data_IF_696284504962
#
_entry.id   IF_696284504962
#
_cell.length_a   1.000
_cell.length_b   1.000
_cell.length_c   1.000
_cell.angle_alpha   90.00
_cell.angle_beta   90.00
_cell.angle_gamma   90.00
#
_symmetry.space_group_name_H-M   'P 1'
#
loop_
_entity.id
_entity.type
_entity.pdbx_description
1 polymer ?
#
# COMPACT_ATOMS: atom_id res chain seq x y z
N UNK A 1 2.23 21.31 16.39
CA UNK A 1 1.20 21.99 17.61
C UNK A 1 1.34 23.48 17.39
N UNK A 2 2.70 24.29 16.66
CA UNK A 2 2.32 25.63 16.98
C UNK A 2 1.22 26.64 16.57
N UNK A 3 0.18 25.92 15.70
CA UNK A 3 -1.21 26.78 15.23
C UNK A 3 -1.97 27.02 16.42
N UNK A 4 -2.11 26.33 17.41
CA UNK A 4 -2.89 26.32 18.46
C UNK A 4 -2.40 26.90 19.47
N UNK A 5 -1.04 26.85 19.55
CA UNK A 5 -0.63 27.70 20.58
C UNK A 5 -0.18 29.27 20.24
N UNK A 6 -0.29 29.11 19.34
CA UNK A 6 -0.40 31.01 18.67
C UNK A 6 -1.40 30.94 18.99
N UNK A 7 -2.29 30.59 18.46
CA UNK A 7 -4.29 31.21 18.94
C UNK A 7 -4.23 31.52 20.34
N UNK A 8 -4.09 30.63 21.31
CA UNK A 8 -3.88 30.67 22.45
C UNK A 8 -3.56 32.09 22.77
N UNK A 9 -2.22 32.49 22.92
CA UNK A 9 -1.57 33.65 22.77
C UNK A 9 -2.40 34.80 22.37
N UNK A 10 -2.78 34.86 20.82
CA UNK A 10 -3.71 35.61 20.03
C UNK A 10 -4.93 36.53 20.67
N UNK A 11 -5.41 35.75 21.68
CA UNK A 11 -6.54 35.59 22.82
C UNK A 11 -6.04 36.02 23.90
N UNK A 12 -5.31 35.90 24.73
CA UNK A 12 -4.81 36.59 25.75
C UNK A 12 -3.95 38.06 25.60
N UNK A 13 -3.73 38.37 24.32
CA UNK A 13 -3.25 39.44 23.53
C UNK A 13 -4.00 40.44 23.26
N UNK A 14 -5.49 40.15 23.45
CA UNK A 14 -6.77 40.54 22.93
C UNK A 14 -7.12 40.69 21.49
N UNK A 15 -6.03 39.95 20.82
CA UNK A 15 -6.07 40.02 19.19
C UNK A 15 -7.05 38.96 18.38
N UNK A 16 -7.13 38.82 19.42
CA UNK A 16 -8.69 37.60 18.97
C UNK A 16 -9.95 38.21 20.03
N UNK A 17 -11.34 37.80 19.81
CA UNK A 17 -11.75 38.00 20.80
C UNK A 17 -12.41 36.15 21.19
N UNK A 18 -13.18 36.10 21.96
CA UNK A 18 -13.36 34.44 22.30
C UNK A 18 -14.48 33.99 21.23
N UNK A 19 -15.06 34.67 21.01
CA UNK A 19 -16.12 33.76 19.93
C UNK A 19 -14.92 33.65 18.32
N UNK A 20 -13.67 34.37 17.75
CA UNK A 20 -13.08 34.30 17.23
C UNK A 20 -12.69 33.01 17.30
N UNK A 21 -11.82 33.12 18.78
CA UNK A 21 -10.70 32.56 19.06
C UNK A 21 -11.33 30.67 18.95
N UNK A 22 -12.52 30.58 19.53
CA UNK A 22 -13.12 29.55 19.10
C UNK A 22 -13.24 29.01 17.90
N UNK A 23 -13.86 29.74 16.73
CA UNK A 23 -13.96 29.61 15.71
C UNK A 23 -12.99 28.87 15.00
N UNK A 24 -11.87 29.76 14.94
CA UNK A 24 -10.92 29.17 14.76
C UNK A 24 -9.88 28.06 15.13
N UNK A 25 -9.92 28.23 16.51
CA UNK A 25 -9.83 26.64 17.07
C UNK A 25 -10.43 25.52 16.69
N UNK A 26 -11.82 26.00 16.29
CA UNK A 26 -12.28 24.81 15.73
C UNK A 26 -12.06 24.26 14.31
N UNK A 27 -12.15 24.96 13.73
CA UNK A 27 -11.76 24.95 12.45
C UNK A 27 -10.51 24.05 11.94
N UNK A 28 -9.19 24.80 12.86
CA UNK A 28 -7.81 23.93 12.93
C UNK A 28 -7.48 22.70 13.72
N UNK A 29 -8.78 22.42 14.63
CA UNK A 29 -8.95 21.06 15.06
C UNK A 29 -9.56 19.88 13.82
N UNK A 30 -10.90 20.72 13.15
CA UNK A 30 -11.17 20.00 12.10
C UNK A 30 -10.12 19.53 10.97
N UNK A 31 -9.35 20.50 10.35
CA UNK A 31 -8.38 20.79 9.37
C UNK A 31 -7.30 19.97 9.98
N UNK A 32 -6.86 19.60 11.16
CA UNK A 32 -5.67 19.04 12.05
C UNK A 32 -6.52 17.41 12.05
N UNK A 33 -7.41 17.06 12.02
CA UNK A 33 -7.84 15.62 12.23
C UNK A 33 -7.96 15.28 10.85
N UNK A 34 -8.92 15.97 9.66
CA UNK A 34 -8.60 15.35 8.35
C UNK A 34 -7.23 15.03 7.50
N UNK A 35 -6.31 15.93 8.04
CA UNK A 35 -5.07 15.89 7.18
C UNK A 35 -4.67 14.55 8.04
N UNK A 36 -4.34 14.12 9.64
CA UNK A 36 -4.29 12.84 10.20
C UNK A 36 -4.86 11.71 9.11
N UNK A 37 -6.12 11.97 8.96
CA UNK A 37 -6.81 10.91 8.13
C UNK A 37 -5.94 10.42 6.98
N UNK A 38 -5.97 11.79 6.11
CA UNK A 38 -5.15 11.72 5.02
C UNK A 38 -3.85 10.97 5.08
N UNK A 39 -3.01 11.10 5.60
CA UNK A 39 -1.69 11.39 5.75
C UNK A 39 -2.00 9.34 6.43
N UNK A 40 -2.43 9.22 7.07
CA UNK A 40 -2.99 7.88 7.55
C UNK A 40 -2.97 6.71 6.56
N UNK A 41 -4.22 7.41 5.94
CA UNK A 41 -4.80 6.44 4.39
C UNK A 41 -3.32 6.65 3.14
N UNK A 42 -2.41 8.00 2.90
CA UNK A 42 -1.13 7.78 2.76
C UNK A 42 -0.31 6.49 2.94
N UNK A 43 0.13 6.72 4.34
CA UNK A 43 0.97 5.55 4.77
C UNK A 43 0.41 4.23 4.51
N UNK A 44 -0.83 3.97 4.39
CA UNK A 44 -1.34 2.45 4.64
C UNK A 44 -1.49 2.44 3.39
N UNK A 45 -1.75 3.23 1.89
CA UNK A 45 -1.19 2.73 1.01
C UNK A 45 -0.20 2.35 0.39
N UNK A 46 0.84 3.14 0.79
CA UNK A 46 2.42 2.58 1.35
C UNK A 46 2.81 1.60 1.10
N UNK A 47 2.91 1.29 2.52
CA UNK A 47 2.79 -0.25 2.90
C UNK A 47 2.50 -1.39 2.50
N UNK A 48 1.26 -0.82 1.46
CA UNK A 48 0.79 -1.90 0.88
C UNK A 48 1.73 -1.96 -0.46
N UNK A 49 2.14 -0.92 -1.06
CA UNK A 49 2.80 -0.73 -2.41
C UNK A 49 4.30 -1.52 -1.51
N UNK A 50 4.68 -1.09 -0.36
CA UNK A 50 6.03 -1.79 -0.07
C UNK A 50 6.26 -3.02 -0.22
N UNK A 51 5.13 -4.19 0.59
CA UNK A 51 5.11 -5.15 0.75
C UNK A 51 5.00 -5.85 -0.49
N UNK A 52 4.18 -5.02 -1.69
CA UNK A 52 4.07 -5.84 -2.68
C UNK A 52 5.19 -5.96 -3.67
N UNK A 53 6.05 -4.55 -3.49
CA UNK A 53 7.38 -4.65 -4.44
C UNK A 53 8.28 -5.74 -3.96
N UNK A 54 8.29 -5.98 -2.20
CA UNK A 54 9.31 -6.83 -1.78
C UNK A 54 8.96 -8.24 -2.37
N UNK A 55 7.49 -8.31 -2.33
CA UNK A 55 7.38 -10.11 -3.11
C UNK A 55 8.11 -9.93 -4.26
N UNK A 56 7.37 -9.36 -5.07
CA UNK A 56 7.63 -9.18 -6.26
C UNK A 56 9.19 -9.26 -6.74
N UNK A 57 10.14 -8.42 -5.99
CA UNK A 57 11.73 -8.90 -5.78
C UNK A 57 12.47 -10.10 -5.56
N UNK A 58 11.18 -10.47 -4.68
CA UNK A 58 11.83 -11.82 -3.96
C UNK A 58 10.88 -12.75 -5.21
N UNK A 59 9.96 -12.75 -5.52
CA UNK A 59 9.96 -13.62 -6.75
C UNK A 59 10.78 -13.74 -7.78
N UNK A 60 11.20 -12.32 -8.53
CA UNK A 60 11.93 -12.42 -9.60
C UNK A 60 13.53 -13.07 -9.19
N UNK A 61 14.05 -13.07 -8.00
CA UNK A 61 15.15 -13.54 -7.68
C UNK A 61 14.68 -15.28 -7.73
N UNK A 62 14.35 -15.31 -7.67
CA UNK A 62 13.82 -16.99 -7.19
C UNK A 62 13.38 -17.61 -8.56
N UNK A 63 13.04 -16.89 -9.53
CA UNK A 63 12.60 -17.21 -11.46
C UNK A 63 14.21 -16.86 -11.71
N UNK A 64 15.16 -16.21 -11.40
CA UNK A 64 16.47 -15.98 -11.73
C UNK A 64 17.40 -16.80 -11.72
N UNK A 65 16.92 -17.56 -10.21
CA UNK A 65 17.74 -18.80 -9.32
C UNK A 65 17.16 -19.96 -10.35
N UNK A 66 16.47 -20.40 -11.09
CA UNK A 66 15.62 -21.29 -11.95
C UNK A 66 16.29 -21.04 -12.98
N UNK A 67 16.34 -19.95 -13.71
CA UNK A 67 16.26 -19.85 -15.18
C UNK A 67 17.31 -20.58 -16.05
N UNK A 68 17.06 -20.94 -17.08
CA UNK A 68 17.65 -22.17 -17.90
C UNK A 68 17.78 -23.71 -17.29
N UNK A 69 16.79 -23.81 -16.29
CA UNK A 69 16.68 -25.30 -15.90
C UNK A 69 15.70 -25.59 -16.77
N UNK A 70 15.96 -26.97 -17.35
CA UNK A 70 15.00 -27.37 -18.82
C UNK A 70 13.96 -28.72 -17.61
N UNK A 71 14.13 -28.97 -16.47
CA UNK A 71 13.45 -30.23 -15.69
C UNK A 71 12.98 -29.09 -14.79
N UNK A 72 11.72 -29.54 -14.60
CA UNK A 72 10.63 -28.74 -12.94
C UNK A 72 11.82 -29.88 -11.90
N UNK A 73 11.71 -29.05 -10.81
CA UNK A 73 12.23 -30.09 -10.02
C UNK A 73 10.74 -29.71 -8.52
N UNK A 74 11.18 -30.38 -7.58
CA UNK A 74 9.81 -30.31 -6.29
C UNK A 74 9.99 -28.78 -5.91
N UNK A 75 11.33 -28.64 -6.04
CA UNK A 75 11.63 -27.12 -5.10
C UNK A 75 10.99 -25.82 -6.15
N UNK A 76 10.45 -25.96 -6.86
CA UNK A 76 9.99 -24.95 -8.46
C UNK A 76 8.57 -25.31 -7.96
N UNK A 77 8.12 -26.80 -7.71
CA UNK A 77 6.78 -26.81 -7.69
C UNK A 77 6.31 -25.83 -6.15
N UNK A 78 6.89 -26.36 -5.16
CA UNK A 78 7.00 -26.42 -3.57
C UNK A 78 6.87 -24.42 -3.86
N UNK A 79 7.49 -23.74 -4.34
CA UNK A 79 7.88 -22.68 -4.51
C UNK A 79 6.63 -21.73 -5.46
N UNK A 80 6.28 -22.34 -6.43
CA UNK A 80 5.65 -21.60 -7.39
C UNK A 80 4.28 -22.32 -7.73
N UNK A 81 3.89 -23.21 -7.49
CA UNK A 81 2.44 -24.10 -7.93
C UNK A 81 1.73 -24.12 -6.29
N UNK A 82 0.04 -23.24 -6.92
CA UNK A 82 -0.35 -23.42 -5.46
C UNK A 82 -1.32 -24.44 -5.66
N UNK A 83 -1.52 -24.97 -7.20
CA UNK A 83 -2.92 -26.09 -7.38
C UNK A 83 -2.49 -26.44 -8.46
N UNK A 84 -2.44 -28.36 -8.50
CA UNK A 84 -2.60 -28.61 -10.11
C UNK A 84 -4.02 -29.43 -9.93
N UNK A 85 -4.53 -29.16 -11.28
CA UNK A 85 -6.33 -29.40 -11.65
C UNK A 85 -5.95 -30.52 -12.78
N UNK A 86 -6.23 -31.95 -12.67
CA UNK A 86 -6.34 -32.38 -14.06
C UNK A 86 -8.10 -32.74 -13.90
N UNK A 87 -8.05 -32.62 -15.83
CA UNK A 87 -9.73 -32.96 -16.09
C UNK A 87 -9.91 -34.23 -16.28
N UNK A 88 -11.07 -34.81 -16.78
CA UNK A 88 -11.54 -35.76 -17.33
C UNK A 88 -10.85 -36.14 -18.59
N UNK A 89 -10.65 -34.90 -19.32
CA UNK A 89 -10.45 -34.65 -21.05
C UNK A 89 -8.81 -34.86 -20.91
N UNK A 90 -8.32 -35.57 -20.22
CA UNK A 90 -6.47 -34.96 -19.88
C UNK A 90 -5.80 -34.05 -20.07
N UNK A 91 -7.23 -32.86 -19.80
CA UNK A 91 -5.94 -31.42 -19.41
C UNK A 91 -5.92 -31.05 -18.34
N UNK A 92 -4.88 -30.44 -18.44
CA UNK A 92 -3.86 -30.06 -17.51
C UNK A 92 -3.70 -28.26 -16.75
N UNK A 93 -4.13 -28.59 -15.72
CA UNK A 93 -4.51 -26.80 -15.41
C UNK A 93 -3.18 -26.86 -13.93
N UNK A 94 -2.18 -25.55 -14.03
CA UNK A 94 -1.59 -25.08 -13.25
C UNK A 94 -1.50 -23.74 -12.81
N UNK A 95 -1.90 -23.71 -11.15
CA UNK A 95 -2.36 -22.44 -10.47
C UNK A 95 -0.80 -22.31 -10.15
N UNK A 96 -0.71 -20.71 -10.37
CA UNK A 96 0.73 -20.18 -9.45
C UNK A 96 0.17 -19.66 -8.26
N UNK A 97 0.90 -19.81 -6.95
CA UNK A 97 0.60 -18.67 -5.55
C UNK A 97 0.81 -17.57 -5.40
N UNK A 98 1.53 -16.75 -7.00
CA UNK A 98 1.41 -15.47 -6.77
C UNK A 98 0.89 -14.74 -7.91
N UNK A 99 -0.44 -15.54 -8.43
CA UNK A 99 -0.48 -14.51 -9.56
C UNK A 99 -1.90 -13.21 -8.86
N UNK A 100 -2.07 -13.19 -7.60
CA UNK A 100 -2.81 -12.11 -7.61
C UNK A 100 -2.04 -11.11 -7.06
N UNK A 101 -0.48 -11.42 -6.48
CA UNK A 101 0.25 -10.47 -6.04
C UNK A 101 0.75 -9.67 -7.01
N UNK A 102 1.32 -10.47 -8.74
CA UNK A 102 2.25 -10.14 -9.96
C UNK A 102 0.38 -9.22 -10.71
N UNK A 103 -0.51 -9.68 -10.68
CA UNK A 103 -1.89 -8.69 -10.64
C UNK A 103 -2.00 -7.44 -10.19
N UNK A 104 -1.31 -7.56 -8.90
CA UNK A 104 -2.30 -5.91 -7.78
C UNK A 104 -0.62 -5.25 -8.25
N UNK A 105 0.41 -5.86 -8.38
CA UNK A 105 1.87 -5.19 -8.49
C UNK A 105 1.34 -4.67 -10.31
N UNK A 106 1.12 -5.19 -11.14
CA UNK A 106 0.42 -4.63 -12.55
C UNK A 106 -0.51 -3.30 -12.17
N UNK A 107 -1.36 -3.56 -11.33
CA UNK A 107 -2.01 -2.66 -11.45
C UNK A 107 -1.81 -0.87 -10.66
N UNK A 108 -0.89 -1.45 -9.58
CA UNK A 108 -0.54 -0.04 -8.27
C UNK A 108 0.57 0.30 -10.03
N UNK A 109 1.34 0.01 -10.78
CA UNK A 109 2.33 0.63 -11.84
C UNK A 109 1.47 1.08 -12.92
N UNK A 110 0.33 0.83 -12.96
CA UNK A 110 -0.66 1.32 -14.11
C UNK A 110 -1.23 2.38 -13.44
N UNK A 111 -1.50 2.33 -12.00
CA UNK A 111 -1.59 4.01 -11.80
C UNK A 111 -1.25 5.08 -11.68
N UNK A 112 0.87 4.84 -11.67
CA UNK A 112 1.70 5.70 -11.07
C UNK A 112 2.25 5.94 -12.55
N UNK A 113 1.83 5.59 -13.87
CA UNK A 113 2.33 6.01 -14.98
C UNK A 113 0.75 6.91 -15.72
N UNK A 114 0.08 6.63 -15.02
CA UNK A 114 -1.42 7.86 -15.29
C UNK A 114 -1.69 8.91 -14.79
N UNK A 115 -0.84 9.22 -13.78
CA UNK A 115 -0.97 10.30 -12.43
C UNK A 115 0.32 11.26 -12.87
#
# INVERSE_FOLDING_TARGET
MELKSGLYADYTEELLDEKEYLQLNREYSQRIEKLKIQADEYRQAASQYESAEKTVAQLKAEMLRFKGKRKLTQEMVDLFVAQVRIYENKNLEIVLNYEDELKKFAELNMEREAG
#
